data_IF_524694312428
#
_entry.id   IF_524694312428
#
_cell.length_a   1.000
_cell.length_b   1.000
_cell.length_c   1.000
_cell.angle_alpha   90.00
_cell.angle_beta   90.00
_cell.angle_gamma   90.00
#
_symmetry.space_group_name_H-M   'P 1'
#
loop_
_entity.id
_entity.type
_entity.pdbx_description
1 polymer ?
2 non-polymer ?
3 water ?
#
# COMPACT_ATOMS: atom_id res chain seq x y z
N UNK A 1 21.09 10.80 6.36
CA UNK A 1 20.88 10.70 4.90
C UNK A 1 19.59 11.36 4.42
N UNK A 2 19.64 12.14 3.34
CA UNK A 2 18.41 12.57 2.69
C UNK A 2 17.75 11.37 2.00
N UNK A 3 16.47 11.54 1.62
CA UNK A 3 15.64 10.39 1.23
C UNK A 3 16.29 9.62 0.09
N UNK A 4 16.76 10.32 -0.94
CA UNK A 4 17.31 9.59 -2.08
C UNK A 4 18.56 8.80 -1.72
N UNK A 5 19.33 9.28 -0.74
CA UNK A 5 20.51 8.54 -0.29
C UNK A 5 20.11 7.32 0.52
N UNK A 6 19.08 7.46 1.36
CA UNK A 6 18.57 6.35 2.17
C UNK A 6 18.09 5.19 1.30
N UNK A 7 17.51 5.48 0.12
CA UNK A 7 17.05 4.41 -0.74
C UNK A 7 18.20 3.56 -1.29
N UNK A 8 19.41 4.11 -1.33
CA UNK A 8 20.56 3.39 -1.83
C UNK A 8 21.36 2.75 -0.71
N UNK A 9 21.48 3.45 0.41
CA UNK A 9 22.36 3.00 1.46
C UNK A 9 21.66 2.62 2.76
N UNK A 10 20.34 2.82 2.86
CA UNK A 10 19.64 2.34 4.05
C UNK A 10 19.53 0.83 4.07
N UNK A 11 19.45 0.28 5.29
CA UNK A 11 19.41 -1.17 5.44
C UNK A 11 20.74 -1.83 5.07
N UNK A 12 20.70 -3.16 4.97
CA UNK A 12 21.89 -3.95 4.64
C UNK A 12 21.64 -4.68 3.32
N UNK A 13 22.28 -4.21 2.23
CA UNK A 13 22.03 -4.74 0.89
C UNK A 13 23.33 -5.08 0.15
N UNK A 14 24.41 -5.31 0.88
CA UNK A 14 25.66 -5.77 0.29
C UNK A 14 26.04 -7.08 0.95
N UNK A 15 27.05 -7.75 0.41
CA UNK A 15 27.57 -8.99 0.99
C UNK A 15 28.84 -8.69 1.79
N UNK A 16 28.77 -8.84 3.12
CA UNK A 16 29.98 -8.67 3.93
C UNK A 16 31.07 -9.65 3.54
N UNK A 17 30.69 -10.86 3.09
CA UNK A 17 31.67 -11.93 2.84
C UNK A 17 32.54 -11.65 1.62
N UNK A 18 31.94 -11.50 0.43
CA UNK A 18 32.72 -11.23 -0.78
C UNK A 18 32.91 -9.76 -1.10
N UNK A 19 32.14 -8.87 -0.46
CA UNK A 19 32.08 -7.48 -0.88
C UNK A 19 31.10 -7.18 -2.00
N UNK A 20 30.39 -8.20 -2.52
CA UNK A 20 29.41 -7.97 -3.59
C UNK A 20 28.52 -6.78 -3.28
N UNK A 21 28.37 -5.87 -4.25
CA UNK A 21 27.62 -4.65 -3.95
C UNK A 21 26.11 -4.85 -4.00
N UNK A 22 25.64 -6.06 -4.32
CA UNK A 22 24.22 -6.39 -4.25
C UNK A 22 24.04 -7.61 -3.36
N UNK A 23 22.82 -7.76 -2.85
CA UNK A 23 22.49 -8.86 -1.94
C UNK A 23 22.49 -10.19 -2.69
N UNK A 24 23.30 -11.18 -2.29
CA UNK A 24 23.27 -12.48 -2.96
C UNK A 24 21.90 -13.12 -2.79
N UNK A 25 21.50 -13.94 -3.76
CA UNK A 25 20.21 -14.62 -3.72
C UNK A 25 20.44 -15.99 -3.11
N UNK A 26 19.96 -16.18 -1.88
CA UNK A 26 20.17 -17.42 -1.14
C UNK A 26 19.03 -18.35 -1.47
N UNK A 27 19.15 -19.00 -2.61
CA UNK A 27 18.17 -19.98 -3.02
C UNK A 27 18.58 -21.28 -2.31
N UNK A 28 18.17 -21.36 -1.04
CA UNK A 28 18.59 -22.44 -0.14
C UNK A 28 17.51 -22.62 0.93
N UNK A 29 17.45 -23.84 1.49
CA UNK A 29 16.48 -24.11 2.54
C UNK A 29 17.12 -24.36 3.89
N UNK A 30 18.43 -24.66 3.95
CA UNK A 30 18.96 -25.01 5.26
C UNK A 30 20.45 -24.67 5.28
N UNK A 31 21.01 -24.69 6.48
CA UNK A 31 22.33 -24.13 6.75
C UNK A 31 23.12 -25.10 7.62
N UNK A 32 24.35 -25.37 7.21
CA UNK A 32 25.23 -26.24 7.99
C UNK A 32 25.51 -25.63 9.34
N UNK A 33 25.54 -26.47 10.38
CA UNK A 33 25.91 -26.03 11.72
C UNK A 33 27.25 -26.66 12.09
N UNK A 34 28.17 -25.83 12.62
CA UNK A 34 29.49 -26.35 12.98
C UNK A 34 29.41 -27.21 14.23
N UNK A 35 28.74 -26.71 15.26
CA UNK A 35 28.37 -27.49 16.43
C UNK A 35 26.86 -27.37 16.60
N UNK A 36 26.27 -28.33 17.31
CA UNK A 36 24.83 -28.35 17.43
C UNK A 36 24.35 -27.08 18.11
N UNK A 37 23.49 -26.33 17.42
CA UNK A 37 23.03 -25.04 17.89
C UNK A 37 23.92 -23.87 17.55
N UNK A 38 25.08 -24.12 16.92
CA UNK A 38 26.02 -23.06 16.55
C UNK A 38 25.76 -22.63 15.10
N UNK A 39 25.09 -21.49 14.94
CA UNK A 39 24.74 -20.94 13.64
C UNK A 39 25.85 -19.99 13.19
N UNK A 40 26.51 -20.32 12.06
CA UNK A 40 27.63 -19.52 11.58
C UNK A 40 27.30 -18.03 11.54
N UNK A 41 26.16 -17.68 10.93
CA UNK A 41 25.76 -16.28 10.83
C UNK A 41 24.31 -16.09 11.28
N UNK A 42 23.82 -16.95 12.17
CA UNK A 42 22.47 -16.81 12.68
C UNK A 42 21.36 -17.41 11.85
N UNK A 43 21.69 -18.17 10.80
CA UNK A 43 20.68 -18.80 9.96
C UNK A 43 20.65 -20.30 10.21
N UNK A 44 19.45 -20.87 10.24
CA UNK A 44 19.27 -22.30 10.50
C UNK A 44 18.28 -22.95 9.53
N UNK A 45 17.27 -22.20 9.08
CA UNK A 45 16.20 -22.74 8.23
C UNK A 45 15.49 -21.58 7.56
N UNK A 46 15.40 -21.60 6.22
CA UNK A 46 15.05 -20.39 5.49
C UNK A 46 13.65 -19.86 5.83
N UNK A 47 12.72 -20.73 6.24
CA UNK A 47 11.41 -20.21 6.65
C UNK A 47 11.54 -19.30 7.86
N UNK A 48 12.39 -19.65 8.81
CA UNK A 48 12.60 -18.79 9.96
C UNK A 48 13.39 -17.55 9.59
N UNK A 49 14.43 -17.69 8.75
CA UNK A 49 15.21 -16.54 8.28
C UNK A 49 16.08 -16.96 7.10
N UNK A 50 16.22 -16.05 6.12
CA UNK A 50 16.95 -16.23 4.87
C UNK A 50 17.68 -14.91 4.65
N UNK A 51 18.96 -14.90 4.28
CA UNK A 51 19.67 -13.61 4.22
C UNK A 51 19.13 -12.63 3.20
N UNK A 52 18.62 -13.12 2.06
CA UNK A 52 18.06 -12.21 1.07
C UNK A 52 16.76 -11.58 1.58
N UNK A 53 15.92 -12.38 2.25
CA UNK A 53 14.70 -11.81 2.85
C UNK A 53 15.09 -10.85 3.98
N UNK A 54 16.11 -11.20 4.78
CA UNK A 54 16.54 -10.30 5.85
C UNK A 54 16.97 -8.96 5.29
N UNK A 55 17.56 -8.95 4.09
CA UNK A 55 17.95 -7.70 3.45
C UNK A 55 16.75 -6.79 3.17
N UNK A 56 15.71 -7.32 2.50
CA UNK A 56 14.59 -6.46 2.21
C UNK A 56 13.87 -6.02 3.49
N UNK A 57 13.84 -6.88 4.53
CA UNK A 57 13.26 -6.50 5.81
C UNK A 57 14.02 -5.32 6.43
N UNK A 58 15.35 -5.34 6.33
CA UNK A 58 16.11 -4.20 6.88
C UNK A 58 15.83 -2.93 6.10
N UNK A 59 15.59 -3.05 4.80
CA UNK A 59 15.33 -1.86 3.96
C UNK A 59 14.00 -1.22 4.35
N UNK A 60 12.94 -2.02 4.48
CA UNK A 60 11.66 -1.37 4.75
C UNK A 60 11.66 -0.78 6.15
N UNK A 61 12.34 -1.42 7.10
CA UNK A 61 12.45 -0.83 8.43
C UNK A 61 13.13 0.53 8.36
N UNK A 62 14.23 0.60 7.60
CA UNK A 62 14.96 1.87 7.46
C UNK A 62 14.08 2.94 6.82
N UNK A 63 13.37 2.58 5.73
CA UNK A 63 12.65 3.59 4.97
C UNK A 63 11.45 4.13 5.73
N UNK A 64 10.86 3.33 6.62
CA UNK A 64 9.73 3.77 7.44
C UNK A 64 10.16 4.26 8.81
N UNK A 65 11.48 4.32 9.07
CA UNK A 65 12.01 4.74 10.39
C UNK A 65 11.47 3.87 11.49
N UNK A 66 11.44 2.56 11.22
CA UNK A 66 11.08 1.57 12.20
C UNK A 66 12.30 0.77 12.60
N UNK A 67 12.09 -0.14 13.55
CA UNK A 67 13.15 -1.00 14.03
C UNK A 67 13.11 -2.38 13.40
N UNK A 68 11.93 -2.87 13.05
CA UNK A 68 11.78 -4.25 12.64
C UNK A 68 10.98 -4.31 11.35
N UNK A 69 11.44 -5.11 10.39
CA UNK A 69 10.73 -5.32 9.14
C UNK A 69 10.39 -6.77 8.93
N UNK A 70 9.33 -7.01 8.15
CA UNK A 70 8.83 -8.35 7.86
C UNK A 70 8.40 -8.40 6.40
N UNK A 71 8.78 -9.48 5.70
CA UNK A 71 8.45 -9.63 4.28
C UNK A 71 7.56 -10.85 4.10
N UNK A 72 6.44 -10.64 3.42
CA UNK A 72 5.43 -11.67 3.23
C UNK A 72 5.24 -11.96 1.75
N UNK A 73 4.60 -13.11 1.46
CA UNK A 73 4.40 -13.53 0.09
C UNK A 73 3.43 -12.67 -0.71
N UNK A 74 2.69 -11.77 -0.05
CA UNK A 74 1.79 -10.86 -0.73
C UNK A 74 1.37 -9.80 0.27
N UNK A 75 0.81 -8.70 -0.26
CA UNK A 75 0.15 -7.74 0.62
C UNK A 75 -0.93 -8.36 1.48
N UNK A 76 -1.74 -9.26 0.89
CA UNK A 76 -2.80 -9.93 1.63
C UNK A 76 -2.24 -10.76 2.77
N UNK A 77 -1.06 -11.38 2.56
CA UNK A 77 -0.43 -12.15 3.63
C UNK A 77 0.07 -11.25 4.75
N UNK A 78 0.54 -10.05 4.40
CA UNK A 78 0.96 -9.09 5.43
C UNK A 78 -0.23 -8.67 6.26
N UNK A 79 -1.35 -8.37 5.60
CA UNK A 79 -2.56 -7.97 6.33
C UNK A 79 -3.05 -9.11 7.20
N UNK A 80 -3.01 -10.34 6.68
CA UNK A 80 -3.47 -11.48 7.45
C UNK A 80 -2.63 -11.69 8.70
N UNK A 81 -1.31 -11.53 8.59
CA UNK A 81 -0.45 -11.69 9.75
C UNK A 81 -0.75 -10.63 10.81
N UNK A 82 -0.98 -9.40 10.38
CA UNK A 82 -1.33 -8.33 11.32
C UNK A 82 -2.66 -8.60 12.00
N UNK A 83 -3.67 -9.05 11.25
CA UNK A 83 -4.98 -9.31 11.86
C UNK A 83 -4.86 -10.44 12.88
N UNK A 84 -3.95 -11.39 12.62
CA UNK A 84 -3.72 -12.51 13.54
C UNK A 84 -3.07 -12.09 14.85
N UNK A 85 -2.69 -10.82 15.00
CA UNK A 85 -2.36 -10.33 16.34
C UNK A 85 -3.54 -10.40 17.28
N UNK A 86 -4.77 -10.44 16.74
CA UNK A 86 -5.98 -10.41 17.55
C UNK A 86 -6.47 -11.83 17.86
N UNK A 87 -7.42 -11.88 18.81
CA UNK A 87 -8.04 -13.13 19.26
C UNK A 87 -9.52 -13.16 18.92
N UNK A 88 -10.11 -14.35 18.94
CA UNK A 88 -11.56 -14.42 18.88
C UNK A 88 -12.14 -13.52 19.95
N UNK A 89 -13.20 -12.82 19.60
CA UNK A 89 -13.85 -11.87 20.48
C UNK A 89 -13.40 -10.44 20.30
N UNK A 90 -12.28 -10.23 19.62
CA UNK A 90 -11.77 -8.88 19.36
C UNK A 90 -12.47 -8.24 18.17
N UNK A 91 -12.45 -6.90 18.15
CA UNK A 91 -13.09 -6.12 17.10
C UNK A 91 -12.06 -5.21 16.45
N UNK A 92 -12.22 -4.96 15.14
CA UNK A 92 -11.35 -4.08 14.39
C UNK A 92 -12.20 -3.05 13.66
N UNK A 93 -11.71 -1.82 13.62
CA UNK A 93 -12.31 -0.73 12.86
C UNK A 93 -11.43 -0.51 11.64
N UNK A 94 -12.05 -0.42 10.47
CA UNK A 94 -11.37 -0.12 9.20
C UNK A 94 -12.11 0.97 8.45
N UNK A 95 -11.39 1.64 7.53
CA UNK A 95 -12.07 2.66 6.73
C UNK A 95 -13.14 2.03 5.84
N UNK A 96 -14.14 2.85 5.51
CA UNK A 96 -15.37 2.37 4.90
C UNK A 96 -15.12 1.76 3.53
N UNK A 97 -14.07 2.21 2.84
CA UNK A 97 -13.86 1.84 1.43
C UNK A 97 -12.61 0.98 1.25
N UNK A 98 -12.26 0.20 2.27
CA UNK A 98 -11.00 -0.53 2.29
C UNK A 98 -10.85 -1.50 1.10
N UNK A 99 -9.60 -1.73 0.68
CA UNK A 99 -9.30 -2.59 -0.46
C UNK A 99 -10.17 -3.85 -0.45
N UNK A 100 -10.69 -4.20 -1.62
CA UNK A 100 -11.54 -5.38 -1.73
C UNK A 100 -10.90 -6.64 -1.18
N UNK A 101 -9.57 -6.78 -1.32
CA UNK A 101 -8.91 -7.95 -0.79
C UNK A 101 -8.84 -7.96 0.74
N UNK A 102 -8.59 -6.79 1.33
CA UNK A 102 -8.72 -6.67 2.77
C UNK A 102 -10.16 -6.93 3.20
N UNK A 103 -11.12 -6.33 2.50
CA UNK A 103 -12.52 -6.53 2.85
C UNK A 103 -12.90 -7.99 2.82
N UNK A 104 -12.46 -8.70 1.78
CA UNK A 104 -12.82 -10.11 1.62
C UNK A 104 -12.27 -10.94 2.76
N UNK A 105 -10.97 -10.79 3.04
CA UNK A 105 -10.35 -11.59 4.09
C UNK A 105 -11.05 -11.37 5.42
N UNK A 106 -11.32 -10.11 5.74
CA UNK A 106 -11.88 -9.84 7.07
C UNK A 106 -13.31 -10.36 7.19
N UNK A 107 -14.14 -10.12 6.18
CA UNK A 107 -15.55 -10.47 6.35
C UNK A 107 -15.84 -11.94 6.10
N UNK A 108 -15.02 -12.63 5.32
CA UNK A 108 -15.32 -14.02 4.97
C UNK A 108 -14.40 -15.03 5.64
N UNK A 109 -13.18 -14.66 6.01
CA UNK A 109 -12.28 -15.59 6.68
C UNK A 109 -12.25 -15.28 8.18
N UNK A 110 -11.83 -14.07 8.54
CA UNK A 110 -11.55 -13.87 9.95
C UNK A 110 -12.81 -13.76 10.81
N UNK A 111 -13.96 -13.42 10.22
CA UNK A 111 -15.18 -13.51 11.02
C UNK A 111 -15.44 -14.93 11.48
N UNK A 112 -14.99 -15.93 10.71
CA UNK A 112 -15.21 -17.30 11.15
C UNK A 112 -14.36 -17.68 12.35
N UNK A 113 -13.34 -16.89 12.66
CA UNK A 113 -12.55 -17.06 13.86
C UNK A 113 -12.93 -16.09 14.96
N UNK A 114 -14.09 -15.45 14.85
CA UNK A 114 -14.60 -14.65 15.94
C UNK A 114 -14.08 -13.24 15.97
N UNK A 115 -13.33 -12.82 14.96
CA UNK A 115 -12.97 -11.41 14.82
C UNK A 115 -14.15 -10.66 14.23
N UNK A 116 -14.56 -9.56 14.87
CA UNK A 116 -15.67 -8.75 14.40
C UNK A 116 -15.15 -7.46 13.80
N UNK A 117 -15.82 -6.96 12.74
CA UNK A 117 -15.28 -5.84 11.98
C UNK A 117 -16.36 -4.80 11.78
N UNK A 118 -15.97 -3.53 11.83
CA UNK A 118 -16.85 -2.48 11.40
C UNK A 118 -16.08 -1.56 10.46
N UNK A 119 -16.77 -1.14 9.42
CA UNK A 119 -16.23 -0.28 8.38
C UNK A 119 -16.83 1.10 8.60
N UNK A 120 -15.97 2.06 8.84
CA UNK A 120 -16.33 3.38 9.36
C UNK A 120 -15.82 4.42 8.40
N UNK A 121 -16.54 5.53 8.26
CA UNK A 121 -16.01 6.66 7.52
C UNK A 121 -14.93 7.37 8.32
N UNK A 122 -13.66 6.99 8.14
CA UNK A 122 -12.60 7.55 8.96
C UNK A 122 -12.15 8.93 8.50
N UNK A 123 -12.75 9.50 7.45
CA UNK A 123 -12.44 10.88 7.07
C UNK A 123 -12.97 11.89 8.08
N UNK A 124 -13.86 11.46 8.97
CA UNK A 124 -14.30 12.27 10.12
C UNK A 124 -13.91 11.51 11.37
N UNK A 125 -12.95 12.03 12.14
CA UNK A 125 -12.39 11.22 13.22
C UNK A 125 -13.41 10.98 14.33
N UNK A 126 -14.44 11.82 14.46
CA UNK A 126 -15.53 11.55 15.40
C UNK A 126 -16.24 10.25 15.08
N UNK A 127 -16.34 9.86 13.81
CA UNK A 127 -16.96 8.58 13.49
C UNK A 127 -16.10 7.41 13.97
N UNK A 128 -14.78 7.59 14.04
CA UNK A 128 -13.93 6.56 14.63
C UNK A 128 -14.26 6.38 16.11
N UNK A 129 -14.27 7.50 16.84
CA UNK A 129 -14.52 7.46 18.28
C UNK A 129 -15.87 6.82 18.58
N UNK A 130 -16.89 7.16 17.81
CA UNK A 130 -18.24 6.64 18.03
C UNK A 130 -18.34 5.14 17.77
N UNK A 131 -17.41 4.57 17.01
CA UNK A 131 -17.48 3.16 16.65
C UNK A 131 -16.71 2.25 17.59
N UNK A 132 -15.89 2.81 18.49
CA UNK A 132 -15.06 1.97 19.35
C UNK A 132 -15.94 1.29 20.40
N UNK A 133 -15.76 -0.03 20.53
CA UNK A 133 -16.46 -0.90 21.47
C UNK A 133 -15.52 -1.37 22.58
N UNK A 134 -16.06 -1.89 23.67
CA UNK A 134 -15.19 -2.52 24.68
C UNK A 134 -14.23 -3.54 24.12
N UNK A 135 -14.64 -4.30 23.10
CA UNK A 135 -13.80 -5.35 22.53
C UNK A 135 -12.94 -4.87 21.37
N UNK A 136 -12.98 -3.60 20.99
CA UNK A 136 -12.14 -3.14 19.90
C UNK A 136 -10.68 -3.17 20.31
N UNK A 137 -9.84 -3.73 19.43
CA UNK A 137 -8.43 -3.84 19.72
C UNK A 137 -7.53 -3.23 18.65
N UNK A 138 -8.09 -2.89 17.49
CA UNK A 138 -7.27 -2.47 16.35
C UNK A 138 -8.02 -1.44 15.53
N UNK A 139 -7.27 -0.44 15.07
CA UNK A 139 -7.75 0.54 14.10
C UNK A 139 -6.84 0.45 12.89
N UNK A 140 -7.43 0.12 11.73
CA UNK A 140 -6.70 -0.15 10.49
C UNK A 140 -7.17 0.82 9.42
N UNK A 141 -6.26 1.65 8.89
CA UNK A 141 -6.69 2.65 7.92
C UNK A 141 -5.74 2.67 6.71
N UNK A 142 -6.35 2.88 5.54
CA UNK A 142 -5.62 3.20 4.33
C UNK A 142 -5.78 4.68 4.09
N UNK A 143 -4.69 5.37 3.70
CA UNK A 143 -4.84 6.75 3.25
C UNK A 143 -3.73 7.14 2.29
N UNK A 144 -4.06 7.65 1.11
CA UNK A 144 -5.42 7.77 0.56
C UNK A 144 -6.02 6.42 0.15
N UNK A 145 -7.33 6.33 0.08
CA UNK A 145 -8.00 5.06 -0.19
C UNK A 145 -8.28 4.87 -1.69
N UNK A 146 -8.81 3.70 -2.04
CA UNK A 146 -9.10 3.37 -3.42
C UNK A 146 -10.61 3.18 -3.65
N UNK A 147 -11.20 3.66 -4.78
CA UNK A 147 -10.57 4.40 -5.87
C UNK A 147 -10.80 5.91 -5.76
N UNK A 148 -11.40 6.38 -4.66
CA UNK A 148 -11.74 7.79 -4.60
C UNK A 148 -10.71 8.62 -3.83
N UNK A 149 -9.63 7.99 -3.36
CA UNK A 149 -8.51 8.71 -2.73
C UNK A 149 -8.93 9.47 -1.47
N UNK A 150 -9.82 8.87 -0.68
CA UNK A 150 -10.24 9.54 0.54
C UNK A 150 -9.07 9.58 1.52
N UNK A 151 -8.95 10.69 2.24
CA UNK A 151 -7.82 10.95 3.15
C UNK A 151 -8.29 10.86 4.59
N UNK A 152 -7.52 10.14 5.40
CA UNK A 152 -7.76 10.00 6.84
C UNK A 152 -6.60 10.59 7.62
N UNK A 153 -6.93 11.32 8.70
CA UNK A 153 -5.93 11.98 9.52
C UNK A 153 -5.15 10.95 10.33
N UNK A 154 -3.89 10.70 9.93
CA UNK A 154 -3.07 9.68 10.58
C UNK A 154 -2.74 10.06 12.01
N UNK A 155 -2.27 11.30 12.23
CA UNK A 155 -1.85 11.67 13.58
C UNK A 155 -3.02 11.59 14.56
N UNK A 156 -4.19 12.07 14.16
CA UNK A 156 -5.36 12.01 15.03
C UNK A 156 -5.76 10.57 15.28
N UNK A 157 -5.71 9.73 14.24
CA UNK A 157 -6.04 8.32 14.43
C UNK A 157 -5.08 7.66 15.41
N UNK A 158 -3.79 7.99 15.33
CA UNK A 158 -2.80 7.44 16.25
C UNK A 158 -3.11 7.89 17.68
N UNK A 159 -3.51 9.17 17.85
CA UNK A 159 -3.86 9.66 19.18
C UNK A 159 -5.11 8.96 19.73
N UNK A 160 -6.14 8.80 18.89
CA UNK A 160 -7.35 8.08 19.28
C UNK A 160 -7.01 6.65 19.68
N UNK A 161 -6.23 5.98 18.85
CA UNK A 161 -5.82 4.61 19.16
C UNK A 161 -5.08 4.55 20.50
N UNK A 162 -4.14 5.47 20.72
CA UNK A 162 -3.39 5.42 21.97
C UNK A 162 -4.29 5.63 23.17
N UNK A 163 -5.20 6.60 23.09
CA UNK A 163 -6.08 6.93 24.20
C UNK A 163 -7.04 5.80 24.51
N UNK A 164 -7.53 5.09 23.47
CA UNK A 164 -8.51 4.04 23.65
C UNK A 164 -7.88 2.64 23.72
N UNK A 165 -6.55 2.53 23.74
CA UNK A 165 -5.92 1.24 23.94
C UNK A 165 -5.96 0.32 22.72
N UNK A 166 -5.89 0.88 21.52
CA UNK A 166 -5.94 0.13 20.27
C UNK A 166 -4.59 0.09 19.61
N UNK A 167 -4.32 -1.03 18.91
CA UNK A 167 -3.18 -1.10 17.99
C UNK A 167 -3.56 -0.36 16.72
N UNK A 168 -2.75 0.64 16.32
CA UNK A 168 -3.04 1.37 15.08
C UNK A 168 -2.19 0.82 13.94
N UNK A 169 -2.81 0.70 12.76
CA UNK A 169 -2.19 0.13 11.58
C UNK A 169 -2.53 1.03 10.40
N UNK A 170 -1.53 1.41 9.60
CA UNK A 170 -1.78 2.12 8.36
C UNK A 170 -1.26 1.30 7.20
N UNK A 171 -2.13 1.09 6.21
CA UNK A 171 -1.72 0.62 4.89
C UNK A 171 -1.24 1.82 4.09
N UNK A 172 0.08 1.91 3.92
CA UNK A 172 0.78 3.03 3.31
C UNK A 172 1.16 2.74 1.85
N UNK A 173 0.47 1.79 1.21
CA UNK A 173 0.84 1.37 -0.15
C UNK A 173 0.81 2.55 -1.13
N UNK A 174 -0.28 3.34 -1.11
CA UNK A 174 -0.47 4.34 -2.15
C UNK A 174 0.52 5.51 -2.03
N UNK A 175 1.00 5.83 -0.82
CA UNK A 175 1.91 6.96 -0.71
C UNK A 175 3.37 6.56 -0.75
N UNK A 176 3.70 5.32 -0.31
CA UNK A 176 5.04 4.75 -0.16
C UNK A 176 5.77 5.44 0.99
N UNK A 177 6.84 4.85 1.49
CA UNK A 177 7.65 5.53 2.52
C UNK A 177 8.34 6.77 2.01
N UNK A 178 8.37 6.99 0.69
CA UNK A 178 9.07 8.17 0.20
C UNK A 178 8.33 9.45 0.57
N UNK A 179 7.01 9.40 0.72
CA UNK A 179 6.22 10.61 0.99
C UNK A 179 5.43 10.62 2.29
N UNK A 180 5.24 9.48 2.93
CA UNK A 180 4.38 9.44 4.12
C UNK A 180 4.96 8.38 5.05
N UNK A 181 5.16 8.72 6.33
CA UNK A 181 5.81 7.80 7.27
C UNK A 181 4.94 7.65 8.51
N UNK A 182 3.95 6.75 8.47
CA UNK A 182 3.03 6.66 9.61
C UNK A 182 3.69 6.41 10.96
N UNK A 183 4.78 5.66 11.02
CA UNK A 183 5.41 5.39 12.32
C UNK A 183 5.88 6.68 12.97
N UNK A 184 6.33 7.63 12.17
CA UNK A 184 6.77 8.92 12.74
C UNK A 184 5.62 9.74 13.28
N UNK A 185 4.38 9.43 12.89
CA UNK A 185 3.18 10.11 13.36
C UNK A 185 2.50 9.37 14.52
N UNK A 186 3.16 8.35 15.06
CA UNK A 186 2.66 7.64 16.23
C UNK A 186 1.89 6.37 15.95
N UNK A 187 1.80 5.94 14.69
CA UNK A 187 1.12 4.69 14.36
C UNK A 187 1.96 3.50 14.80
N UNK A 188 1.30 2.41 15.23
CA UNK A 188 2.06 1.26 15.72
C UNK A 188 2.67 0.43 14.61
N UNK A 189 1.92 0.14 13.55
CA UNK A 189 2.35 -0.81 12.50
C UNK A 189 2.06 -0.17 11.16
N UNK A 190 3.01 -0.22 10.23
CA UNK A 190 2.77 0.25 8.87
C UNK A 190 2.94 -0.93 7.93
N UNK A 191 2.12 -1.00 6.88
CA UNK A 191 2.26 -2.13 5.98
C UNK A 191 2.04 -1.67 4.55
N UNK A 192 2.49 -2.52 3.63
CA UNK A 192 2.47 -2.23 2.20
C UNK A 192 2.15 -3.48 1.40
N UNK A 193 1.39 -3.30 0.33
CA UNK A 193 1.46 -4.21 -0.81
C UNK A 193 2.69 -3.77 -1.61
N UNK A 194 3.81 -4.46 -1.41
CA UNK A 194 5.04 -4.12 -2.13
C UNK A 194 4.96 -4.48 -3.61
N UNK A 195 3.92 -5.22 -3.99
CA UNK A 195 3.57 -5.47 -5.38
C UNK A 195 3.45 -4.21 -6.22
N UNK A 196 3.15 -3.08 -5.56
CA UNK A 196 2.77 -1.86 -6.26
C UNK A 196 4.00 -1.01 -6.43
N UNK A 197 4.05 0.17 -5.81
CA UNK A 197 5.19 1.06 -6.02
C UNK A 197 6.56 0.58 -5.59
N UNK A 198 6.64 -0.16 -4.47
CA UNK A 198 7.96 -0.46 -3.92
C UNK A 198 8.74 -1.33 -4.89
N UNK A 199 8.16 -2.44 -5.31
CA UNK A 199 8.82 -3.21 -6.37
C UNK A 199 8.87 -2.42 -7.66
N UNK A 200 7.73 -1.86 -8.04
CA UNK A 200 7.71 -0.80 -9.03
C UNK A 200 7.71 -1.25 -10.47
N UNK A 201 7.85 -2.57 -10.75
CA UNK A 201 8.12 -3.01 -12.12
C UNK A 201 7.13 -4.10 -12.52
N UNK A 202 6.03 -4.22 -11.78
CA UNK A 202 4.98 -5.15 -12.11
C UNK A 202 5.47 -6.58 -12.18
N UNK A 203 6.43 -6.96 -11.35
CA UNK A 203 7.04 -8.28 -11.51
C UNK A 203 7.33 -8.99 -10.20
N UNK A 204 6.77 -8.51 -9.08
CA UNK A 204 6.87 -9.19 -7.78
C UNK A 204 5.55 -9.03 -7.07
N UNK A 205 5.03 -10.11 -6.51
CA UNK A 205 3.96 -10.03 -5.53
C UNK A 205 4.58 -10.17 -4.13
N UNK A 206 4.29 -9.21 -3.24
CA UNK A 206 4.97 -9.19 -1.95
C UNK A 206 4.23 -8.26 -1.01
N UNK A 207 4.35 -8.55 0.28
CA UNK A 207 3.87 -7.65 1.33
C UNK A 207 5.03 -7.28 2.25
N UNK A 208 4.96 -6.08 2.85
CA UNK A 208 5.98 -5.69 3.83
C UNK A 208 5.31 -5.04 5.02
N UNK A 209 5.85 -5.29 6.23
CA UNK A 209 5.34 -4.71 7.48
C UNK A 209 6.53 -4.12 8.23
N UNK A 210 6.33 -2.97 8.89
CA UNK A 210 7.37 -2.42 9.75
C UNK A 210 6.76 -1.92 11.05
N UNK A 211 7.55 -1.96 12.13
CA UNK A 211 7.10 -1.45 13.42
C UNK A 211 8.35 -1.08 14.22
N UNK A 212 8.17 -0.19 15.20
CA UNK A 212 9.23 0.07 16.16
C UNK A 212 8.99 -0.62 17.50
N UNK A 213 7.84 -1.25 17.68
CA UNK A 213 7.44 -1.83 18.95
C UNK A 213 8.03 -3.23 19.07
N UNK A 214 8.91 -3.44 20.06
CA UNK A 214 9.59 -4.73 20.16
C UNK A 214 8.61 -5.86 20.42
N UNK A 215 7.61 -5.63 21.27
CA UNK A 215 6.69 -6.69 21.61
C UNK A 215 5.78 -7.05 20.44
N UNK A 216 5.28 -6.04 19.71
CA UNK A 216 4.51 -6.36 18.50
C UNK A 216 5.36 -7.07 17.48
N UNK A 217 6.64 -6.69 17.36
CA UNK A 217 7.54 -7.35 16.45
C UNK A 217 7.74 -8.81 16.84
N UNK A 218 7.88 -9.11 18.15
CA UNK A 218 8.01 -10.51 18.53
C UNK A 218 6.77 -11.30 18.20
N UNK A 219 5.59 -10.67 18.37
CA UNK A 219 4.33 -11.33 18.06
C UNK A 219 4.20 -11.56 16.56
N UNK A 220 4.59 -10.57 15.75
CA UNK A 220 4.57 -10.73 14.30
C UNK A 220 5.53 -11.82 13.84
N UNK A 221 6.74 -11.87 14.43
CA UNK A 221 7.70 -12.88 14.02
C UNK A 221 7.17 -14.26 14.32
N UNK A 222 6.48 -14.41 15.45
CA UNK A 222 5.98 -15.72 15.80
C UNK A 222 4.85 -16.11 14.85
N UNK A 223 3.97 -15.17 14.54
CA UNK A 223 2.91 -15.44 13.55
C UNK A 223 3.52 -15.82 12.21
N UNK A 224 4.51 -15.05 11.74
CA UNK A 224 5.14 -15.37 10.47
C UNK A 224 5.75 -16.78 10.46
N UNK A 225 6.51 -17.12 11.51
CA UNK A 225 7.15 -18.44 11.57
C UNK A 225 6.12 -19.57 11.67
N UNK A 226 4.95 -19.30 12.27
CA UNK A 226 3.90 -20.30 12.49
C UNK A 226 2.90 -20.43 11.36
N UNK A 227 2.68 -19.39 10.56
CA UNK A 227 1.76 -19.51 9.43
C UNK A 227 2.45 -19.40 8.07
N UNK A 228 3.71 -18.96 8.02
CA UNK A 228 4.60 -19.29 6.91
C UNK A 228 4.34 -18.61 5.58
N UNK A 229 3.68 -17.45 5.57
CA UNK A 229 3.48 -16.71 4.33
C UNK A 229 4.69 -15.85 4.00
N UNK A 230 5.87 -16.49 3.88
CA UNK A 230 7.15 -15.79 3.72
C UNK A 230 7.45 -15.45 2.27
N UNK A 231 8.14 -14.34 2.07
CA UNK A 231 8.58 -13.98 0.74
C UNK A 231 9.83 -14.77 0.36
N UNK A 232 9.85 -15.34 -0.87
CA UNK A 232 11.01 -16.09 -1.31
C UNK A 232 12.23 -15.23 -1.63
N UNK A 233 13.39 -15.84 -1.80
CA UNK A 233 14.62 -15.06 -1.99
C UNK A 233 14.69 -14.34 -3.34
N UNK A 234 14.23 -14.94 -4.43
CA UNK A 234 14.28 -14.22 -5.71
C UNK A 234 13.38 -12.99 -5.67
N UNK A 235 12.18 -13.14 -5.11
CA UNK A 235 11.27 -12.00 -5.01
C UNK A 235 11.80 -10.94 -4.06
N UNK A 236 12.43 -11.38 -2.97
CA UNK A 236 13.09 -10.44 -2.05
C UNK A 236 14.16 -9.65 -2.77
N UNK A 237 14.97 -10.30 -3.62
CA UNK A 237 16.01 -9.59 -4.36
C UNK A 237 15.40 -8.56 -5.31
N UNK A 238 14.40 -8.97 -6.11
CA UNK A 238 13.80 -8.04 -7.06
C UNK A 238 13.14 -6.87 -6.36
N UNK A 239 12.63 -7.11 -5.14
CA UNK A 239 12.02 -6.02 -4.38
C UNK A 239 13.08 -5.03 -3.92
N UNK A 240 14.19 -5.53 -3.34
CA UNK A 240 15.33 -4.66 -2.97
C UNK A 240 15.77 -3.85 -4.18
N UNK A 241 15.90 -4.51 -5.33
CA UNK A 241 16.37 -3.85 -6.54
C UNK A 241 15.41 -2.76 -6.96
N UNK A 242 14.12 -3.07 -6.94
CA UNK A 242 13.12 -2.08 -7.38
C UNK A 242 13.08 -0.87 -6.47
N UNK A 243 13.27 -1.09 -5.16
CA UNK A 243 13.18 0.01 -4.19
C UNK A 243 14.28 1.04 -4.46
N UNK A 244 15.42 0.63 -5.01
CA UNK A 244 16.52 1.57 -5.27
C UNK A 244 16.07 2.79 -6.04
N UNK A 245 15.18 2.60 -7.03
CA UNK A 245 14.70 3.71 -7.85
C UNK A 245 13.40 4.33 -7.37
N UNK A 246 12.92 3.98 -6.18
CA UNK A 246 11.61 4.48 -5.73
C UNK A 246 11.52 6.00 -5.74
N UNK A 247 12.55 6.68 -5.25
CA UNK A 247 12.47 8.14 -5.19
C UNK A 247 12.37 8.75 -6.58
N UNK A 248 13.21 8.27 -7.50
CA UNK A 248 13.16 8.84 -8.83
C UNK A 248 11.83 8.51 -9.49
N UNK A 249 11.33 7.29 -9.29
CA UNK A 249 10.06 6.93 -9.92
C UNK A 249 8.94 7.80 -9.36
N UNK A 250 8.86 7.93 -8.04
CA UNK A 250 7.77 8.74 -7.49
C UNK A 250 7.87 10.21 -7.88
N UNK A 251 9.08 10.74 -8.02
CA UNK A 251 9.18 12.15 -8.41
C UNK A 251 8.71 12.38 -9.83
N UNK A 252 9.04 11.47 -10.77
CA UNK A 252 8.52 11.58 -12.12
C UNK A 252 7.01 11.41 -12.14
N UNK A 253 6.50 10.41 -11.43
CA UNK A 253 5.05 10.21 -11.34
C UNK A 253 4.38 11.47 -10.82
N UNK A 254 4.95 12.11 -9.79
CA UNK A 254 4.33 13.29 -9.20
C UNK A 254 4.32 14.46 -10.18
N UNK A 255 5.39 14.63 -10.97
CA UNK A 255 5.37 15.70 -11.98
C UNK A 255 4.25 15.49 -12.98
N UNK A 256 4.05 14.23 -13.41
CA UNK A 256 3.00 13.95 -14.37
C UNK A 256 1.60 14.11 -13.77
N UNK A 257 1.44 13.73 -12.50
CA UNK A 257 0.14 13.85 -11.83
C UNK A 257 -0.34 15.28 -11.88
N UNK A 258 0.55 16.23 -11.61
CA UNK A 258 0.18 17.65 -11.56
C UNK A 258 -0.39 18.08 -12.91
N UNK A 259 0.31 17.74 -13.99
CA UNK A 259 -0.13 18.15 -15.31
C UNK A 259 -1.36 17.38 -15.77
N UNK A 260 -1.43 16.09 -15.47
CA UNK A 260 -2.61 15.33 -15.85
C UNK A 260 -3.85 15.88 -15.17
N UNK A 261 -3.76 16.21 -13.89
CA UNK A 261 -4.91 16.73 -13.17
C UNK A 261 -5.35 18.06 -13.77
N UNK A 262 -4.38 18.93 -14.10
CA UNK A 262 -4.73 20.20 -14.75
C UNK A 262 -5.52 19.95 -16.01
N UNK A 263 -5.10 18.97 -16.81
CA UNK A 263 -5.79 18.71 -18.05
C UNK A 263 -7.19 18.15 -17.79
N UNK A 264 -7.31 17.22 -16.83
CA UNK A 264 -8.61 16.63 -16.50
C UNK A 264 -9.59 17.68 -15.99
N UNK A 265 -9.10 18.63 -15.19
CA UNK A 265 -9.99 19.62 -14.61
C UNK A 265 -10.55 20.56 -15.68
N UNK A 266 -9.83 20.74 -16.78
CA UNK A 266 -10.26 21.61 -17.86
C UNK A 266 -11.01 20.87 -18.95
N UNK A 267 -11.09 19.55 -18.89
CA UNK A 267 -11.64 18.88 -20.06
C UNK A 267 -13.16 18.80 -19.96
N UNK A 268 -13.89 19.17 -21.02
CA UNK A 268 -15.36 19.22 -20.89
C UNK A 268 -16.03 17.86 -20.75
N UNK A 269 -15.35 16.76 -21.08
CA UNK A 269 -15.92 15.43 -20.97
C UNK A 269 -15.71 14.81 -19.59
N UNK A 270 -15.03 15.51 -18.69
CA UNK A 270 -14.68 14.98 -17.37
C UNK A 270 -15.49 15.72 -16.33
N UNK A 271 -16.16 14.98 -15.46
CA UNK A 271 -16.81 15.66 -14.34
C UNK A 271 -15.85 15.72 -13.14
N UNK A 272 -16.11 14.95 -12.11
CA UNK A 272 -15.32 15.10 -10.91
C UNK A 272 -13.97 14.44 -11.11
N UNK A 273 -12.95 15.03 -10.49
CA UNK A 273 -11.60 14.45 -10.42
C UNK A 273 -11.28 14.25 -8.95
N UNK A 274 -10.74 13.07 -8.61
CA UNK A 274 -10.47 12.69 -7.23
C UNK A 274 -8.97 12.50 -7.09
N UNK A 275 -8.34 13.32 -6.26
CA UNK A 275 -6.92 13.18 -5.93
C UNK A 275 -6.66 14.11 -4.76
N UNK A 276 -5.80 13.75 -3.79
CA UNK A 276 -5.65 14.61 -2.60
C UNK A 276 -4.97 15.96 -2.87
N UNK A 277 -4.31 16.15 -4.01
CA UNK A 277 -3.70 17.44 -4.33
C UNK A 277 -4.73 18.50 -4.68
N UNK A 278 -5.95 18.09 -5.02
CA UNK A 278 -6.97 19.04 -5.47
C UNK A 278 -7.47 19.84 -4.28
N UNK A 279 -7.56 21.17 -4.45
CA UNK A 279 -7.91 22.06 -3.34
C UNK A 279 -9.25 21.73 -2.71
N UNK A 280 -10.24 21.35 -3.52
CA UNK A 280 -11.58 21.08 -3.02
C UNK A 280 -11.75 19.65 -2.53
N UNK A 281 -10.70 18.83 -2.62
CA UNK A 281 -10.82 17.44 -2.15
C UNK A 281 -10.95 17.42 -0.63
N UNK A 282 -11.90 16.62 -0.12
CA UNK A 282 -12.09 16.58 1.33
C UNK A 282 -10.79 16.13 2.00
N UNK A 283 -10.41 16.81 3.09
CA UNK A 283 -9.19 16.55 3.84
C UNK A 283 -7.91 16.73 3.01
N UNK A 284 -7.97 17.54 1.94
CA UNK A 284 -6.76 18.02 1.28
C UNK A 284 -5.75 18.57 2.30
N UNK A 285 -6.22 19.42 3.26
CA UNK A 285 -5.30 20.00 4.23
C UNK A 285 -4.65 18.94 5.09
N UNK A 286 -5.43 17.94 5.51
CA UNK A 286 -4.89 16.83 6.30
C UNK A 286 -3.79 16.11 5.52
N UNK A 287 -4.06 15.83 4.24
CA UNK A 287 -3.05 15.13 3.44
C UNK A 287 -1.75 15.92 3.36
N UNK A 288 -1.84 17.23 3.06
CA UNK A 288 -0.60 18.02 2.94
C UNK A 288 0.15 18.15 4.24
N UNK A 289 -0.51 18.00 5.39
CA UNK A 289 0.19 18.06 6.66
C UNK A 289 0.89 16.76 7.00
N UNK A 290 0.47 15.62 6.45
CA UNK A 290 1.03 14.33 6.85
C UNK A 290 1.86 13.66 5.75
N UNK A 291 1.93 14.25 4.56
CA UNK A 291 2.69 13.70 3.45
C UNK A 291 3.38 14.83 2.71
N UNK A 292 4.57 14.54 2.15
CA UNK A 292 5.26 15.59 1.39
C UNK A 292 5.33 15.28 -0.10
N UNK A 293 4.30 14.56 -0.59
CA UNK A 293 4.18 14.28 -2.01
C UNK A 293 2.82 13.63 -2.21
N UNK A 294 2.65 13.01 -3.37
CA UNK A 294 1.35 12.49 -3.76
C UNK A 294 1.43 11.07 -4.28
N UNK A 295 0.28 10.40 -4.22
CA UNK A 295 0.15 9.12 -4.92
C UNK A 295 -0.04 9.38 -6.43
N UNK A 296 0.33 8.39 -7.23
CA UNK A 296 0.09 8.40 -8.66
C UNK A 296 -1.26 7.85 -9.12
N UNK A 297 -2.11 7.41 -8.20
CA UNK A 297 -3.46 6.98 -8.54
C UNK A 297 -4.37 8.21 -8.59
N UNK A 298 -5.10 8.36 -9.69
CA UNK A 298 -6.07 9.44 -9.90
C UNK A 298 -7.36 8.79 -10.38
N UNK A 299 -8.51 9.26 -9.89
CA UNK A 299 -9.77 8.80 -10.46
C UNK A 299 -10.51 10.00 -11.01
N UNK A 300 -11.31 9.75 -12.06
CA UNK A 300 -12.09 10.84 -12.64
C UNK A 300 -13.31 10.25 -13.33
N UNK A 301 -14.38 11.03 -13.44
CA UNK A 301 -15.64 10.55 -13.99
C UNK A 301 -15.85 11.01 -15.42
N UNK A 302 -16.23 10.08 -16.28
CA UNK A 302 -16.80 10.41 -17.58
C UNK A 302 -18.28 10.02 -17.52
N UNK A 303 -19.02 10.30 -18.61
CA UNK A 303 -20.49 10.30 -18.57
C UNK A 303 -21.07 8.96 -18.14
N UNK A 304 -20.54 7.84 -18.65
CA UNK A 304 -21.20 6.55 -18.49
C UNK A 304 -20.23 5.42 -18.83
N UNK A 305 -20.74 4.18 -18.74
CA UNK A 305 -19.92 3.01 -19.03
C UNK A 305 -19.39 3.04 -20.47
N UNK A 306 -20.21 3.54 -21.40
CA UNK A 306 -19.80 3.54 -22.81
C UNK A 306 -18.65 4.50 -23.05
N UNK A 307 -18.65 5.65 -22.36
CA UNK A 307 -17.58 6.62 -22.52
C UNK A 307 -16.28 6.11 -21.91
N UNK A 308 -16.37 5.42 -20.78
CA UNK A 308 -15.17 4.85 -20.16
C UNK A 308 -14.58 3.74 -21.02
N UNK A 309 -15.43 2.84 -21.53
CA UNK A 309 -14.94 1.79 -22.40
C UNK A 309 -14.27 2.39 -23.64
N UNK A 310 -14.86 3.44 -24.20
CA UNK A 310 -14.27 3.98 -25.41
C UNK A 310 -13.04 4.83 -25.10
N UNK A 311 -12.99 5.47 -23.93
CA UNK A 311 -11.78 6.18 -23.52
C UNK A 311 -10.58 5.25 -23.48
N UNK A 312 -10.78 4.04 -22.98
CA UNK A 312 -9.65 3.14 -22.79
C UNK A 312 -9.13 2.65 -24.13
N UNK A 313 -10.05 2.27 -25.04
CA UNK A 313 -9.64 1.83 -26.37
C UNK A 313 -8.92 2.92 -27.16
N UNK A 314 -9.07 4.19 -26.78
CA UNK A 314 -8.52 5.28 -27.56
C UNK A 314 -7.14 5.74 -27.09
N UNK A 315 -6.63 5.22 -25.98
CA UNK A 315 -5.33 5.63 -25.49
C UNK A 315 -4.22 4.81 -26.15
N UNK A 316 -3.03 5.41 -26.25
CA UNK A 316 -1.83 4.72 -26.72
C UNK A 316 -0.99 4.16 -25.59
N UNK A 317 -0.90 4.86 -24.46
CA UNK A 317 0.12 4.54 -23.46
C UNK A 317 -0.43 4.04 -22.15
N UNK A 318 -1.75 3.85 -22.02
CA UNK A 318 -2.35 3.40 -20.77
C UNK A 318 -2.76 1.94 -20.92
N UNK A 319 -2.19 1.06 -20.09
CA UNK A 319 -2.43 -0.37 -20.21
C UNK A 319 -3.65 -0.76 -19.37
N UNK A 320 -4.63 -1.40 -20.01
CA UNK A 320 -5.82 -1.89 -19.29
C UNK A 320 -5.44 -3.11 -18.47
N UNK A 321 -5.39 -2.96 -17.15
CA UNK A 321 -4.97 -4.06 -16.30
C UNK A 321 -5.31 -3.71 -14.87
N UNK A 322 -5.35 -4.74 -14.03
CA UNK A 322 -5.39 -4.51 -12.60
C UNK A 322 -4.01 -4.12 -12.10
N UNK A 323 -3.98 -3.63 -10.87
CA UNK A 323 -2.80 -3.18 -10.12
C UNK A 323 -2.45 -1.73 -10.43
N UNK A 324 -1.38 -1.27 -9.80
CA UNK A 324 -0.99 0.14 -9.84
C UNK A 324 0.45 0.19 -9.38
N UNK A 325 1.06 1.36 -9.58
CA UNK A 325 2.39 1.61 -9.07
C UNK A 325 3.51 1.19 -9.99
N UNK A 326 3.20 0.75 -11.21
CA UNK A 326 4.16 0.22 -12.15
C UNK A 326 4.88 1.34 -12.90
N UNK A 327 5.96 0.97 -13.63
CA UNK A 327 6.58 1.96 -14.50
C UNK A 327 5.70 2.30 -15.70
N UNK A 328 4.85 1.37 -16.14
CA UNK A 328 3.90 1.65 -17.20
C UNK A 328 2.61 2.20 -16.60
N UNK A 329 2.01 3.17 -17.28
CA UNK A 329 0.75 3.75 -16.81
C UNK A 329 -0.37 2.74 -17.01
N UNK A 330 -1.30 2.70 -16.06
CA UNK A 330 -2.36 1.69 -16.09
C UNK A 330 -3.72 2.39 -15.99
N UNK A 331 -4.74 1.71 -16.51
CA UNK A 331 -6.08 2.29 -16.54
C UNK A 331 -7.08 1.16 -16.26
N UNK A 332 -8.17 1.52 -15.56
CA UNK A 332 -9.20 0.56 -15.20
C UNK A 332 -10.52 1.29 -14.98
N UNK A 333 -11.59 0.50 -14.85
CA UNK A 333 -12.93 1.05 -14.58
C UNK A 333 -13.43 0.29 -13.37
N UNK A 334 -13.36 0.87 -12.16
CA UNK A 334 -13.69 0.09 -10.96
C UNK A 334 -15.05 -0.61 -11.01
N UNK A 335 -16.07 0.03 -11.57
CA UNK A 335 -17.42 -0.56 -11.56
C UNK A 335 -17.48 -1.86 -12.35
N UNK A 336 -16.61 -2.00 -13.34
CA UNK A 336 -16.56 -3.22 -14.15
C UNK A 336 -15.50 -4.20 -13.67
N UNK A 337 -14.48 -3.72 -13.00
CA UNK A 337 -13.46 -4.66 -12.57
C UNK A 337 -13.61 -4.87 -11.06
N UNK A 338 -13.02 -4.02 -10.24
CA UNK A 338 -12.86 -4.35 -8.83
C UNK A 338 -14.19 -4.39 -8.06
N UNK A 339 -15.18 -3.60 -8.47
CA UNK A 339 -16.40 -3.43 -7.66
C UNK A 339 -17.63 -4.03 -8.33
N UNK A 340 -17.44 -4.86 -9.35
CA UNK A 340 -18.58 -5.35 -10.13
C UNK A 340 -19.51 -6.23 -9.32
N UNK A 341 -19.04 -6.80 -8.21
CA UNK A 341 -19.93 -7.63 -7.39
C UNK A 341 -20.83 -6.81 -6.48
N UNK A 342 -20.60 -5.49 -6.39
CA UNK A 342 -21.40 -4.62 -5.53
C UNK A 342 -22.60 -4.12 -6.33
N UNK A 343 -23.83 -4.24 -5.84
CA UNK A 343 -24.97 -3.73 -6.61
C UNK A 343 -24.74 -2.28 -7.04
N UNK A 344 -25.14 -1.98 -8.29
CA UNK A 344 -24.85 -0.67 -8.90
C UNK A 344 -25.39 0.51 -8.09
N UNK A 345 -26.53 0.33 -7.43
CA UNK A 345 -27.06 1.43 -6.63
C UNK A 345 -26.20 1.70 -5.41
N UNK A 346 -25.66 0.64 -4.79
CA UNK A 346 -24.78 0.83 -3.65
C UNK A 346 -23.45 1.41 -4.11
N UNK A 347 -22.92 0.92 -5.24
CA UNK A 347 -21.70 1.50 -5.79
C UNK A 347 -21.83 3.00 -5.94
N UNK A 348 -22.94 3.44 -6.53
CA UNK A 348 -23.11 4.88 -6.76
C UNK A 348 -23.20 5.65 -5.45
N UNK A 349 -23.94 5.13 -4.46
CA UNK A 349 -24.00 5.81 -3.18
C UNK A 349 -22.62 5.89 -2.52
N UNK A 350 -21.76 4.91 -2.83
CA UNK A 350 -20.39 4.92 -2.34
C UNK A 350 -19.50 5.87 -3.13
N UNK A 351 -20.04 6.49 -4.16
CA UNK A 351 -19.34 7.50 -4.91
C UNK A 351 -18.71 6.99 -6.17
N UNK A 352 -18.93 5.73 -6.51
CA UNK A 352 -18.35 5.08 -7.68
C UNK A 352 -19.41 5.01 -8.76
N UNK A 353 -19.39 5.95 -9.68
CA UNK A 353 -20.33 5.88 -10.79
C UNK A 353 -19.87 4.88 -11.86
N UNK A 354 -20.79 4.54 -12.76
CA UNK A 354 -20.46 3.67 -13.88
C UNK A 354 -19.40 4.28 -14.79
N UNK A 355 -19.25 5.59 -14.76
CA UNK A 355 -18.26 6.26 -15.58
C UNK A 355 -16.96 6.57 -14.87
N UNK A 356 -16.78 6.10 -13.64
CA UNK A 356 -15.52 6.38 -12.94
C UNK A 356 -14.38 5.58 -13.56
N UNK A 357 -13.32 6.29 -13.93
CA UNK A 357 -12.10 5.70 -14.47
C UNK A 357 -10.98 5.92 -13.46
N UNK A 358 -10.15 4.89 -13.25
CA UNK A 358 -8.98 5.04 -12.39
C UNK A 358 -7.74 4.91 -13.26
N UNK A 359 -6.77 5.80 -13.05
CA UNK A 359 -5.48 5.64 -13.71
C UNK A 359 -4.39 5.55 -12.65
N UNK A 360 -3.35 4.77 -12.97
CA UNK A 360 -2.12 4.75 -12.20
C UNK A 360 -1.06 5.35 -13.11
N UNK A 361 -0.56 6.53 -12.74
CA UNK A 361 0.43 7.23 -13.56
C UNK A 361 1.76 6.53 -13.44
N UNK A 362 2.35 6.16 -14.57
CA UNK A 362 3.70 5.59 -14.64
C UNK A 362 4.77 6.64 -14.90
N UNK A 363 5.92 6.19 -15.40
CA UNK A 363 7.08 7.07 -15.55
C UNK A 363 7.35 7.43 -17.01
N UNK A 364 6.36 7.32 -17.87
CA UNK A 364 6.48 7.83 -19.25
C UNK A 364 6.65 9.35 -19.26
N UNK A 365 6.98 9.88 -20.44
CA UNK A 365 7.15 11.32 -20.55
C UNK A 365 5.84 12.03 -20.19
N UNK A 366 5.97 13.09 -19.39
CA UNK A 366 4.79 13.81 -18.88
C UNK A 366 3.93 14.36 -20.02
N UNK A 367 4.56 15.04 -20.98
CA UNK A 367 3.78 15.55 -22.11
C UNK A 367 3.08 14.43 -22.88
N UNK A 368 3.78 13.31 -23.10
CA UNK A 368 3.15 12.22 -23.81
C UNK A 368 1.91 11.73 -23.07
N UNK A 369 2.02 11.58 -21.74
CA UNK A 369 0.89 11.05 -20.98
C UNK A 369 -0.30 12.01 -20.98
N UNK A 370 -0.03 13.30 -20.83
CA UNK A 370 -1.10 14.31 -20.84
C UNK A 370 -1.77 14.34 -22.21
N UNK A 371 -0.97 14.41 -23.27
CA UNK A 371 -1.52 14.52 -24.62
C UNK A 371 -2.29 13.27 -25.02
N UNK A 372 -1.81 12.09 -24.63
CA UNK A 372 -2.46 10.84 -24.99
C UNK A 372 -3.83 10.74 -24.33
N UNK A 373 -3.91 11.04 -23.04
CA UNK A 373 -5.19 10.98 -22.35
C UNK A 373 -6.13 12.09 -22.83
N UNK A 374 -5.59 13.29 -23.09
CA UNK A 374 -6.42 14.39 -23.58
C UNK A 374 -7.01 14.08 -24.95
N UNK A 375 -6.21 13.53 -25.88
CA UNK A 375 -6.79 13.22 -27.19
C UNK A 375 -7.79 12.07 -27.10
N UNK A 376 -7.58 11.12 -26.20
CA UNK A 376 -8.58 10.06 -26.04
C UNK A 376 -9.89 10.65 -25.51
N UNK A 377 -9.80 11.58 -24.55
CA UNK A 377 -11.00 12.21 -24.03
C UNK A 377 -11.69 13.02 -25.10
N UNK A 378 -10.92 13.58 -26.03
CA UNK A 378 -11.49 14.38 -27.10
C UNK A 378 -12.38 13.56 -28.00
N UNK A 379 -12.21 12.24 -28.04
CA UNK A 379 -13.06 11.43 -28.91
C UNK A 379 -14.45 11.17 -28.32
N UNK A 380 -14.69 11.55 -27.07
CA UNK A 380 -15.95 11.25 -26.42
C UNK A 380 -17.04 12.25 -26.80
X LIG B 1 -2.58 -1.28 23.95
X LIG B 1 -2.64 -2.63 24.38
X LIG B 1 -2.25 -1.18 22.50
X LIG B 1 -0.86 -1.07 22.37
X LIG B 1 -0.46 -0.38 21.20
X LIG B 1 0.87 0.24 21.46
X LIG B 1 1.84 -0.74 21.77
X LIG C 1 -25.79 0.99 3.42
X LIG C 1 -24.79 0.30 4.16
X LIG C 1 -25.32 1.35 2.04
X LIG C 1 -24.43 2.46 2.10
X LIG C 1 -24.01 2.89 0.81
X LIG C 1 -22.95 3.93 0.96
X LIG C 1 -23.48 5.18 1.38
X LIG D 1 6.26 18.78 5.10
X LIG D 1 6.68 19.79 4.21
X LIG D 1 4.91 18.24 4.74
X LIG D 1 4.59 17.13 5.57
X LIG D 1 5.62 16.14 5.57
X LIG D 1 5.22 14.96 6.38
X LIG D 1 6.04 13.85 6.03
X LIG E 1 -13.43 -14.68 23.88
X LIG E 1 -14.51 -15.41 23.32
X LIG E 1 -12.52 -15.56 24.67
X LIG E 1 -11.20 -15.02 24.65
X LIG E 1 -10.43 -15.46 23.54
X LIG E 1 -9.01 -15.69 23.96
X LIG E 1 -8.36 -16.61 23.08
#
# INVERSE_FOLDING_TARGET
MNKKTKLIHGGHTTDDYTGAVTTPIYQTSTYLQDDIGDLRQGYEYSRTANPTRSSVESVIAALENGKHGFAFSSGVAAISAVVMLLDKGDHIILNSDVYGGTYRALTKVFTRFGIEVDFVDTTHTDSIVQAIRPTTKMLFIETPSNPLLRVTDIKKSAEIAKEHGLISVVDNTFMTPYYQNPLDLGIDIVLHSATKYLGGHSDVVAGLVATSDDKLAERLAFISNSTGGILGPQDSYLLVRGIKTLGLRMEQINRSVIEIIKMLQAHPAVQQVFHPSIESHLNHDVHMAQADGHTGVIAFEVKNTESAKQLIKATSYYTLAESLGAVESLISVPALMTHASIPADIRAKEGITDGLVRISVGIEDTEDLVDDLKQALDTL
PEG C1 O1 C2 O2 C3 C4 O4
PEG C1 O1 C2 O2 C3 C4 O4
PEG C1 O1 C2 O2 C3 C4 O4
PEG C1 O1 C2 O2 C3 C4 O4
#
